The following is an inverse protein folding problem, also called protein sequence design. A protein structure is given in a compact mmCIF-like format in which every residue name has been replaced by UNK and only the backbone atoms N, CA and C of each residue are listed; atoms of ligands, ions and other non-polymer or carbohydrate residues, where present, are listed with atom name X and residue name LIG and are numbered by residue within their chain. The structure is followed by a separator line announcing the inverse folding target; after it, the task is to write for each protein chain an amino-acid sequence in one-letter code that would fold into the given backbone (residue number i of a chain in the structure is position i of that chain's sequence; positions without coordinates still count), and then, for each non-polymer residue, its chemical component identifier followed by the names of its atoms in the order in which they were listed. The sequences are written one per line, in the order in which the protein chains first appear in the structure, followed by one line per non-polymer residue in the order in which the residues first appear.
data_IF_262647470363
#
_entry.id   IF_262647470363
#
_cell.length_a   1.000
_cell.length_b   1.000
_cell.length_c   1.000
_cell.angle_alpha   90.00
_cell.angle_beta   90.00
_cell.angle_gamma   90.00
#
_symmetry.space_group_name_H-M   'P 1'
#
loop_
_entity.id
_entity.type
_entity.pdbx_description
1 polymer ?
#
# COMPACT_ATOMS: atom_id res chain seq x y z
N UNK A 1 10.10 -22.77 7.79
CA UNK A 1 9.75 -23.60 6.77
C UNK A 1 10.12 -23.20 5.73
N UNK A 2 10.59 -24.40 4.71
CA UNK A 2 10.65 -24.13 3.25
C UNK A 2 9.30 -23.77 2.62
N UNK A 3 9.67 -22.83 1.70
CA UNK A 3 8.29 -21.99 0.87
C UNK A 3 8.11 -23.02 -0.06
N UNK A 4 6.32 -23.39 0.28
CA UNK A 4 5.67 -24.14 -0.69
C UNK A 4 5.18 -23.40 -2.04
N UNK A 5 5.19 -23.61 -3.33
CA UNK A 5 4.98 -22.88 -4.45
C UNK A 5 4.51 -24.21 -5.17
N UNK A 6 3.13 -24.10 -5.50
CA UNK A 6 2.28 -25.43 -5.95
C UNK A 6 1.65 -24.37 -7.34
N UNK A 7 1.03 -24.93 -8.92
CA UNK A 7 0.44 -24.19 -9.52
C UNK A 7 -0.67 -25.04 -9.55
N UNK A 8 -1.75 -24.21 -9.59
CA UNK A 8 -3.02 -24.54 -8.83
C UNK A 8 -4.07 -24.10 -10.43
N UNK A 9 -5.20 -24.66 -10.51
CA UNK A 9 -6.45 -24.26 -11.37
C UNK A 9 -7.54 -23.76 -10.30
N UNK A 10 -8.25 -22.83 -10.47
CA UNK A 10 -9.55 -22.33 -9.50
C UNK A 10 -10.25 -21.70 -10.56
N UNK A 11 -11.60 -21.80 -10.35
CA UNK A 11 -13.12 -21.13 -11.19
C UNK A 11 -12.09 -21.19 -12.82
N UNK A 12 -11.40 -22.16 -13.50
CA UNK A 12 -10.63 -22.07 -14.89
C UNK A 12 -9.76 -21.10 -14.97
N UNK A 13 -9.33 -20.60 -14.05
CA UNK A 13 -7.98 -19.45 -13.92
C UNK A 13 -6.79 -20.62 -13.49
N UNK A 14 -5.21 -19.80 -13.97
CA UNK A 14 -4.35 -20.30 -13.71
C UNK A 14 -3.64 -20.01 -12.40
N UNK A 15 -3.40 -20.39 -11.58
CA UNK A 15 -2.92 -19.27 -10.35
C UNK A 15 -1.63 -20.31 -9.41
N UNK A 16 -1.47 -19.96 -8.54
CA UNK A 16 0.17 -20.34 -7.97
C UNK A 16 -0.82 -20.70 -6.35
N UNK A 17 -0.71 -21.58 -5.63
CA UNK A 17 -0.93 -21.73 -4.25
C UNK A 17 0.58 -21.56 -3.81
N UNK A 18 0.77 -20.11 -2.54
CA UNK A 18 2.09 -20.02 -1.91
C UNK A 18 1.81 -20.45 -0.19
N UNK A 19 2.90 -20.79 0.23
CA UNK A 19 2.91 -20.91 1.24
C UNK A 19 4.17 -20.98 1.90
N UNK A 20 4.53 -19.48 2.91
CA UNK A 20 5.64 -18.99 3.58
C UNK A 20 5.47 -18.60 4.62
N UNK A 21 6.41 -18.38 5.31
CA UNK A 21 6.44 -17.53 7.16
C UNK A 21 5.63 -16.19 6.98
N UNK A 22 5.61 -15.52 5.54
CA UNK A 22 5.03 -14.18 5.59
C UNK A 22 3.61 -14.15 4.75
N UNK A 23 3.05 -15.42 4.20
CA UNK A 23 1.84 -15.50 3.29
C UNK A 23 1.53 -16.85 2.89
N UNK A 24 0.51 -17.02 3.52
CA UNK A 24 -0.28 -18.97 2.72
C UNK A 24 -1.29 -18.00 1.86
N UNK A 25 -1.35 -17.72 0.76
CA UNK A 25 -2.27 -17.59 -0.21
C UNK A 25 -2.61 -17.95 -1.16
N UNK A 26 -3.80 -17.83 -2.18
CA UNK A 26 -3.66 -18.49 -3.71
C UNK A 26 -3.32 -17.01 -4.32
N UNK A 27 -2.40 -17.18 -5.67
CA UNK A 27 -2.63 -16.03 -6.38
C UNK A 27 -3.54 -16.69 -7.58
N UNK A 28 -4.16 -15.55 -8.07
CA UNK A 28 -4.83 -16.40 -9.32
C UNK A 28 -4.44 -15.48 -10.31
N UNK A 29 -4.29 -15.73 -11.91
CA UNK A 29 -4.07 -14.56 -13.14
C UNK A 29 -5.51 -14.45 -13.56
N UNK A 30 -5.64 -13.24 -13.57
CA UNK A 30 -7.22 -12.55 -14.02
C UNK A 30 -7.75 -13.24 -15.57
N UNK A 31 -6.58 -13.29 -16.82
CA UNK A 31 -6.98 -13.31 -17.86
C UNK A 31 -6.39 -14.50 -19.19
N UNK A 32 -6.52 -15.83 -18.13
CA UNK A 32 -6.23 -17.38 -18.77
C UNK A 32 -6.86 -18.06 -18.61
N UNK A 33 -7.18 -18.68 -19.73
CA UNK A 33 -8.28 -19.80 -19.48
C UNK A 33 -7.36 -21.30 -19.89
N UNK A 34 -7.84 -21.88 -19.13
CA UNK A 34 -7.44 -23.17 -18.31
C UNK A 34 -6.99 -24.54 -19.77
N UNK A 35 -7.17 -24.43 -20.94
CA UNK A 35 -6.74 -25.44 -21.98
C UNK A 35 -5.74 -26.09 -22.11
N UNK A 36 -4.86 -25.86 -21.50
CA UNK A 36 -3.49 -25.95 -21.67
C UNK A 36 -2.25 -26.04 -20.36
N UNK A 37 -2.92 -26.49 -19.63
CA UNK A 37 -2.67 -26.46 -18.12
C UNK A 37 -1.48 -27.03 -17.46
N UNK A 38 -1.21 -27.85 -18.18
CA UNK A 38 -0.06 -28.90 -17.83
C UNK A 38 1.24 -27.88 -18.19
N UNK A 39 1.15 -27.90 -19.37
CA UNK A 39 2.69 -27.09 -19.52
C UNK A 39 2.24 -25.38 -19.50
N UNK A 40 1.48 -24.81 -19.17
CA UNK A 40 1.54 -23.64 -18.38
C UNK A 40 2.22 -23.91 -16.89
N UNK A 41 1.75 -24.90 -16.07
CA UNK A 41 2.44 -25.05 -14.55
C UNK A 41 3.64 -24.84 -14.71
N UNK A 42 4.58 -25.84 -15.50
CA UNK A 42 5.58 -25.54 -15.67
C UNK A 42 6.50 -24.50 -16.00
N UNK A 43 5.82 -23.57 -17.19
CA UNK A 43 6.04 -22.10 -17.15
C UNK A 43 6.34 -21.37 -16.45
N UNK A 44 5.39 -21.25 -15.63
CA UNK A 44 4.66 -20.56 -14.43
C UNK A 44 6.46 -21.10 -13.61
N UNK A 45 6.22 -21.84 -13.60
CA UNK A 45 7.53 -22.16 -11.86
C UNK A 45 8.87 -21.83 -12.65
N UNK A 46 9.16 -22.07 -13.85
CA UNK A 46 10.72 -21.46 -14.41
C UNK A 46 10.34 -19.50 -14.41
N UNK A 47 8.85 -18.97 -14.38
CA UNK A 47 8.89 -17.50 -14.66
C UNK A 47 9.17 -17.70 -13.26
N UNK A 48 8.59 -18.16 -12.04
CA UNK A 48 8.99 -18.04 -10.39
C UNK A 48 10.51 -17.87 -10.27
N UNK A 49 10.91 -18.94 -11.31
CA UNK A 49 12.54 -19.34 -10.54
C UNK A 49 13.56 -17.91 -11.08
N UNK A 50 13.21 -17.78 -12.45
CA UNK A 50 13.91 -16.46 -13.03
C UNK A 50 13.68 -15.47 -12.51
N UNK A 51 12.51 -14.66 -11.80
CA UNK A 51 12.32 -13.65 -10.93
C UNK A 51 13.21 -13.61 -9.50
N UNK A 52 12.80 -14.85 -9.09
CA UNK A 52 13.69 -15.04 -7.55
C UNK A 52 15.16 -14.75 -7.90
N UNK A 53 15.66 -15.26 -9.50
CA UNK A 53 17.16 -15.08 -9.79
C UNK A 53 17.72 -13.72 -9.91
N UNK A 54 16.62 -12.65 -10.25
CA UNK A 54 16.63 -11.30 -10.66
C UNK A 54 16.69 -10.44 -8.85
N UNK A 55 16.24 -11.23 -7.84
CA UNK A 55 16.53 -11.04 -6.68
C UNK A 55 15.39 -10.11 -5.86
N UNK A 56 14.01 -11.11 -6.26
CA UNK A 56 12.90 -10.58 -5.95
C UNK A 56 12.67 -12.32 -4.87
N UNK A 57 11.72 -12.31 -3.68
CA UNK A 57 11.44 -12.84 -2.66
C UNK A 57 10.46 -13.77 -3.77
N UNK A 58 10.69 -15.31 -2.95
CA UNK A 58 8.93 -15.92 -3.41
C UNK A 58 7.90 -15.54 -3.75
N UNK A 59 7.43 -14.69 -2.82
CA UNK A 59 6.17 -14.29 -2.91
C UNK A 59 5.69 -13.21 -3.92
N UNK A 60 6.65 -12.35 -4.39
CA UNK A 60 6.75 -11.61 -5.44
C UNK A 60 7.01 -11.91 -6.75
N UNK A 61 8.31 -13.05 -6.70
CA UNK A 61 8.35 -13.85 -7.51
C UNK A 61 6.97 -14.58 -8.63
N UNK A 62 6.24 -14.94 -7.48
CA UNK A 62 5.01 -15.52 -7.50
C UNK A 62 3.73 -14.94 -8.26
N UNK A 63 3.68 -13.47 -7.65
CA UNK A 63 2.84 -11.93 -8.15
C UNK A 63 3.21 -11.59 -9.41
N UNK A 64 4.85 -11.38 -10.06
CA UNK A 64 5.75 -11.47 -11.29
C UNK A 64 5.06 -12.10 -12.04
N UNK A 65 5.42 -13.50 -11.58
CA UNK A 65 5.07 -14.76 -12.82
C UNK A 65 3.97 -14.87 -13.31
N UNK A 66 2.86 -14.88 -12.50
CA UNK A 66 1.35 -14.53 -13.14
C UNK A 66 1.34 -13.23 -13.69
N UNK A 67 1.86 -11.91 -12.92
CA UNK A 67 1.21 -11.05 -13.85
C UNK A 67 1.83 -10.92 -15.24
N UNK A 68 3.07 -11.35 -15.03
CA UNK A 68 4.10 -11.54 -16.92
C UNK A 68 3.02 -12.34 -18.18
N UNK A 69 3.07 -13.48 -17.64
CA UNK A 69 1.90 -14.34 -18.55
C UNK A 69 0.65 -13.88 -18.26
N UNK A 70 -0.28 -13.45 -17.49
CA UNK A 70 -1.20 -12.60 -17.94
C UNK A 70 -1.11 -11.62 -18.93
N UNK A 71 -0.06 -10.56 -18.63
CA UNK A 71 0.08 -9.76 -19.75
C UNK A 71 0.32 -10.22 -21.28
N UNK A 72 1.57 -11.13 -21.29
CA UNK A 72 1.77 -12.28 -22.08
C UNK A 72 0.60 -12.60 -23.12
N UNK A 73 -0.76 -13.16 -22.45
CA UNK A 73 -1.58 -14.01 -22.93
C UNK A 73 -2.47 -12.79 -23.92
N UNK A 74 -2.66 -11.39 -22.64
CA UNK A 74 -3.92 -10.50 -23.44
C UNK A 74 -3.04 -9.75 -25.12
N UNK A 75 -1.84 -9.78 -25.46
CA UNK A 75 -0.91 -9.35 -25.96
C UNK A 75 -0.90 -9.97 -27.70
N UNK A 76 -1.29 -11.55 -27.95
CA UNK A 76 -1.33 -12.06 -29.02
C UNK A 76 0.51 -12.28 -29.54
N UNK A 77 0.77 -12.05 -28.95
CA UNK A 77 2.42 -12.25 -29.69
C UNK A 77 3.20 -13.57 -28.34
N UNK A 78 3.57 -14.50 -28.85
CA UNK A 78 4.05 -15.72 -28.56
C UNK A 78 4.49 -15.87 -27.13
N UNK A 79 3.92 -16.62 -26.74
CA UNK A 79 4.18 -16.37 -25.12
C UNK A 79 5.56 -17.80 -24.69
N UNK A 80 6.21 -17.36 -25.39
CA UNK A 80 7.59 -18.19 -25.98
C UNK A 80 8.99 -17.26 -25.54
N UNK A 81 8.60 -15.94 -25.52
CA UNK A 81 9.45 -14.90 -25.70
C UNK A 81 9.99 -14.14 -23.83
N UNK A 82 10.52 -15.25 -23.22
CA UNK A 82 11.09 -14.13 -22.03
C UNK A 82 11.63 -13.35 -22.83
N UNK A 83 11.54 -12.27 -23.17
CA UNK A 83 12.74 -11.18 -23.08
C UNK A 83 11.86 -9.66 -24.00
N UNK A 84 10.68 -9.62 -24.55
CA UNK A 84 10.64 -8.16 -25.13
C UNK A 84 9.33 -8.24 -25.18
N UNK A 85 8.93 -7.54 -24.00
CA UNK A 85 7.37 -7.05 -23.79
C UNK A 85 7.07 -5.45 -23.85
N UNK A 86 6.29 -5.13 -24.11
CA UNK A 86 6.18 -3.21 -24.87
C UNK A 86 6.45 -3.02 -23.24
N UNK A 87 6.62 -1.69 -23.17
CA UNK A 87 7.10 -1.56 -21.88
C UNK A 87 6.08 -0.69 -21.17
N UNK A 88 4.55 -1.23 -21.20
CA UNK A 88 3.65 -0.93 -20.74
C UNK A 88 2.97 -1.66 -19.81
N UNK A 89 3.41 -3.47 -19.78
CA UNK A 89 2.36 -4.36 -19.55
C UNK A 89 2.68 -4.40 -18.46
N UNK A 90 3.51 -3.93 -17.77
CA UNK A 90 3.83 -3.98 -16.18
C UNK A 90 2.43 -3.15 -15.24
N UNK A 91 1.92 -2.06 -15.97
CA UNK A 91 1.10 -1.21 -15.11
C UNK A 91 -0.18 -1.50 -15.81
N UNK A 92 -0.62 -2.59 -16.30
CA UNK A 92 -2.21 -3.42 -16.77
C UNK A 92 -3.00 -3.64 -15.43
N UNK A 93 -3.55 -3.04 -14.59
CA UNK A 93 -3.91 -3.51 -13.21
C UNK A 93 -4.83 -4.64 -13.39
N UNK A 94 -5.37 -4.77 -15.13
CA UNK A 94 -6.29 -5.94 -15.29
C UNK A 94 -5.47 -7.16 -15.49
N UNK A 95 -4.06 -7.10 -15.97
CA UNK A 95 -3.46 -8.57 -15.39
C UNK A 95 -2.82 -8.35 -14.48
N UNK A 96 -2.76 -7.64 -13.56
CA UNK A 96 -2.29 -7.57 -12.20
C UNK A 96 -2.98 -9.32 -11.54
N UNK A 97 -1.96 -9.62 -10.66
CA UNK A 97 -2.89 -11.21 -10.04
C UNK A 97 -3.68 -11.27 -9.34
N UNK A 98 -4.55 -11.50 -8.63
CA UNK A 98 -5.64 -11.72 -7.64
C UNK A 98 -5.11 -12.34 -6.43
N UNK A 99 -5.08 -12.06 -5.03
CA UNK A 99 -4.35 -12.55 -3.76
C UNK A 99 -5.45 -12.85 -3.22
N UNK A 100 -6.55 -14.47 -3.08
CA UNK A 100 -6.78 -14.91 -1.67
C UNK A 100 -5.74 -15.32 -0.29
N UNK A 101 -6.00 -13.99 0.41
CA UNK A 101 -5.38 -14.52 1.40
C UNK A 101 -5.85 -15.49 2.69
N UNK A 102 -5.48 -16.48 3.18
CA UNK A 102 -6.03 -17.52 3.78
C UNK A 102 -5.89 -17.05 5.39
N UNK A 103 -4.91 -16.19 5.64
CA UNK A 103 -4.60 -15.56 6.94
C UNK A 103 -5.01 -14.35 7.00
N UNK A 104 -5.75 -13.95 6.22
CA UNK A 104 -7.00 -12.66 6.96
C UNK A 104 -8.19 -13.33 7.27
N UNK A 105 -8.60 -13.01 9.03
CA UNK A 105 -9.30 -13.54 9.48
C UNK A 105 -10.23 -13.49 8.79
N UNK A 106 -10.83 -12.08 8.25
CA UNK A 106 -12.41 -11.76 8.15
C UNK A 106 -12.23 -10.91 6.97
N UNK A 107 -12.64 -11.01 6.14
CA UNK A 107 -12.69 -9.81 4.14
C UNK A 107 -13.60 -9.58 4.93
N UNK A 108 -13.66 -8.10 4.17
CA UNK A 108 -14.75 -7.22 3.62
C UNK A 108 -14.95 -7.98 2.68
N UNK A 109 -16.27 -7.84 2.15
CA UNK A 109 -17.46 -8.78 0.90
C UNK A 109 -17.15 -7.03 0.01
N UNK A 110 -17.26 -5.73 0.06
CA UNK A 110 -17.12 -4.53 -0.48
C UNK A 110 -16.04 -3.92 -0.74
N UNK A 111 -16.09 -2.87 -1.35
CA UNK A 111 -14.98 -1.80 -1.37
C UNK A 111 -15.11 -1.36 0.58
N UNK A 112 -13.96 -0.68 0.50
CA UNK A 112 -13.87 0.27 1.29
C UNK A 112 -14.52 1.90 0.90
N UNK A 113 -14.87 2.93 2.11
CA UNK A 113 -15.50 3.78 1.22
C UNK A 113 -14.43 5.39 0.82
N UNK A 114 -14.40 5.58 -0.09
CA UNK A 114 -13.22 6.44 -1.18
C UNK A 114 -12.92 7.54 0.27
N UNK A 115 -12.12 8.20 0.23
CA UNK A 115 -11.75 9.28 0.60
C UNK A 115 -12.46 10.73 0.16
N UNK A 116 -12.52 11.80 0.98
CA UNK A 116 -13.28 12.59 1.20
C UNK A 116 -12.25 13.67 -0.62
N UNK A 117 -10.94 14.00 0.01
CA UNK A 117 -10.27 14.23 -0.40
C UNK A 117 -8.86 13.17 -0.96
N UNK A 118 -8.85 12.90 -2.33
CA UNK A 118 -7.82 11.66 -2.17
C UNK A 118 -6.44 12.47 -2.85
N UNK A 119 -6.66 13.84 -3.04
CA UNK A 119 -5.51 14.73 -3.04
C UNK A 119 -4.60 15.77 -1.92
N UNK A 120 -5.00 14.94 -0.56
CA UNK A 120 -4.76 16.64 0.38
C UNK A 120 -3.35 17.08 0.55
N UNK A 121 -2.75 16.49 -0.29
CA UNK A 121 -0.99 17.45 -0.32
C UNK A 121 -0.28 16.77 0.95
N UNK A 122 0.19 17.78 2.09
CA UNK A 122 0.78 16.91 3.30
C UNK A 122 0.03 15.88 4.16
N UNK A 123 0.72 14.96 4.79
CA UNK A 123 -0.36 14.13 5.44
C UNK A 123 0.67 13.60 6.85
N UNK A 124 0.32 14.73 7.89
CA UNK A 124 1.50 14.41 9.02
C UNK A 124 0.96 13.04 10.41
N UNK A 125 1.69 12.99 10.23
CA UNK A 125 1.93 11.79 11.49
C UNK A 125 2.12 12.02 12.53
N UNK A 126 1.56 12.27 13.42
CA UNK A 126 1.43 12.60 14.74
C UNK A 126 1.07 11.19 16.11
N UNK A 127 1.74 12.00 17.28
CA UNK A 127 1.56 10.52 18.23
C UNK A 127 1.15 11.51 19.49
N UNK A 128 1.06 12.99 19.56
CA UNK A 128 -0.26 13.63 20.65
C UNK A 128 -0.65 14.04 20.45
N UNK A 129 -1.91 14.82 21.08
CA UNK A 129 -3.22 15.69 20.90
C UNK A 129 -2.76 17.18 20.35
N UNK A 130 -1.61 17.64 21.21
CA UNK A 130 -1.51 18.81 20.90
C UNK A 130 -0.48 19.02 19.45
N UNK A 131 -0.08 18.20 18.94
CA UNK A 131 0.27 17.60 17.74
C UNK A 131 -0.92 17.91 16.67
N UNK A 132 -1.12 17.24 17.06
CA UNK A 132 -2.61 17.30 16.39
C UNK A 132 -3.26 18.46 16.36
N UNK A 133 -3.99 19.42 17.36
CA UNK A 133 -4.79 20.28 16.67
C UNK A 133 -3.78 21.55 16.22
N UNK A 134 -2.12 21.56 16.72
CA UNK A 134 -1.54 22.12 16.35
C UNK A 134 -1.80 22.13 14.14
N UNK A 135 -1.66 21.08 13.89
CA UNK A 135 -1.44 20.37 12.40
C UNK A 135 -2.78 21.24 11.86
N UNK A 136 -4.22 20.72 12.24
CA UNK A 136 -5.08 21.37 12.14
C UNK A 136 -5.78 22.44 12.04
N UNK A 137 -4.77 23.26 12.95
CA UNK A 137 -4.99 24.70 13.20
C UNK A 137 -4.03 25.67 11.87
N UNK A 138 -2.79 24.96 11.73
CA UNK A 138 -1.94 24.76 10.25
C UNK A 138 -2.69 24.71 9.06
N UNK A 139 -4.15 24.14 8.87
CA UNK A 139 -4.32 24.07 7.58
C UNK A 139 -4.66 22.42 7.14
N UNK A 140 -4.15 21.51 8.18
CA UNK A 140 -3.56 20.04 7.65
C UNK A 140 -5.22 19.29 7.50
N UNK A 141 -5.71 18.62 5.54
CA UNK A 141 -6.92 17.97 5.38
C UNK A 141 -6.74 16.71 5.60
N UNK A 142 -5.80 15.92 5.80
CA UNK A 142 -5.42 14.42 6.12
C UNK A 142 -4.17 14.49 7.66
N UNK A 143 -4.48 13.80 8.71
CA UNK A 143 -3.94 13.37 9.57
C UNK A 143 -3.56 11.68 9.84
N UNK A 144 -2.89 11.39 10.98
CA UNK A 144 -3.03 10.20 11.03
C UNK A 144 -2.20 10.30 12.48
N UNK A 145 -3.26 9.82 13.85
CA UNK A 145 -2.70 9.61 15.59
C UNK A 145 -2.06 8.18 15.03
N UNK A 146 -0.89 8.33 15.47
CA UNK A 146 -0.05 7.21 15.74
C UNK A 146 0.99 6.98 17.12
N UNK A 147 -0.10 6.27 17.87
CA UNK A 147 0.63 6.27 19.65
C UNK A 147 0.77 4.66 19.60
N UNK A 148 2.12 4.68 19.95
CA UNK A 148 3.01 2.88 19.57
C UNK A 148 2.35 2.63 20.73
N UNK A 149 1.89 1.82 21.09
CA UNK A 149 1.48 0.76 22.01
C UNK A 149 0.61 -0.36 21.59
N UNK A 150 1.52 -1.63 22.11
CA UNK A 150 0.78 -2.91 22.03
C UNK A 150 -0.65 -3.64 22.47
N UNK A 151 -0.78 -2.71 23.36
CA UNK A 151 -1.91 -2.45 24.83
C UNK A 151 -2.82 -1.08 24.25
N UNK A 152 -4.30 -1.27 24.14
CA UNK A 152 -4.80 -0.40 24.70
C UNK A 152 -5.35 -0.28 25.71
N UNK A 153 -4.74 1.02 26.17
CA UNK A 153 -5.24 1.34 28.11
C UNK A 153 -6.30 2.20 28.06
N UNK A 154 -6.86 2.62 29.11
CA UNK A 154 -7.71 3.76 28.88
C UNK A 154 -7.00 4.85 28.73
N UNK A 155 -5.85 5.23 28.61
CA UNK A 155 -5.69 6.55 28.41
C UNK A 155 -5.72 6.88 26.73
N UNK A 156 -5.53 5.81 26.21
CA UNK A 156 -4.55 5.59 24.90
C UNK A 156 -6.69 5.90 24.16
N UNK A 157 -7.19 4.62 25.01
CA UNK A 157 -8.79 5.19 24.31
C UNK A 157 -9.42 6.50 24.42
N UNK A 158 -8.89 7.44 25.35
CA UNK A 158 -8.97 8.61 25.89
C UNK A 158 -8.38 9.32 24.58
N UNK A 159 -7.05 9.49 24.74
CA UNK A 159 -6.70 9.95 23.59
C UNK A 159 -7.69 9.91 22.12
N UNK A 160 -7.47 8.80 21.80
CA UNK A 160 -8.37 8.66 20.05
C UNK A 160 -9.62 9.32 20.16
N UNK A 161 -10.41 9.05 21.65
CA UNK A 161 -11.67 9.55 21.50
C UNK A 161 -11.42 11.28 21.56
N UNK A 162 -10.82 11.95 22.29
CA UNK A 162 -10.04 13.24 21.71
C UNK A 162 -10.00 13.82 20.47
N UNK A 163 -8.91 13.17 20.08
CA UNK A 163 -8.62 13.44 18.76
C UNK A 163 -9.71 13.12 17.65
N UNK A 164 -10.45 12.25 17.56
CA UNK A 164 -11.50 12.38 16.76
C UNK A 164 -12.87 13.19 17.19
N UNK A 165 -13.03 13.94 18.07
CA UNK A 165 -13.39 14.88 18.53
C UNK A 165 -13.03 15.90 18.09
N UNK A 166 -11.72 16.49 18.28
CA UNK A 166 -10.84 17.44 17.67
C UNK A 166 -10.94 17.50 16.20
N UNK A 167 -11.18 17.08 15.57
CA UNK A 167 -11.22 15.98 14.68
C UNK A 167 -12.77 16.80 13.45
N UNK A 168 -13.56 16.64 14.18
CA UNK A 168 -14.85 16.87 13.81
C UNK A 168 -14.80 18.36 13.60
N UNK A 169 -14.22 18.88 14.56
CA UNK A 169 -14.42 20.41 14.51
C UNK A 169 -13.82 21.18 13.30
N UNK A 170 -13.10 20.26 12.26
CA UNK A 170 -12.42 20.51 11.28
C UNK A 170 -13.03 19.89 9.87
N UNK A 171 -14.22 20.72 9.07
CA UNK A 171 -14.74 19.42 7.99
C UNK A 171 -14.07 18.91 6.82
N UNK A 172 -12.78 19.61 6.86
CA UNK A 172 -12.18 19.02 5.88
C UNK A 172 -10.53 17.87 6.03
N UNK A 173 -11.04 18.07 7.40
CA UNK A 173 -10.02 16.97 8.29
C UNK A 173 -10.47 15.73 7.64
N UNK A 174 -9.56 14.61 7.44
CA UNK A 174 -9.66 12.89 6.76
C UNK A 174 -8.71 12.65 8.09
N UNK A 175 -9.18 12.69 9.51
CA UNK A 175 -8.41 11.75 10.24
C UNK A 175 -8.77 9.77 10.36
N UNK A 176 -6.88 9.55 10.36
CA UNK A 176 -6.71 8.17 10.12
C UNK A 176 -6.30 7.53 11.74
N UNK A 177 -7.13 6.57 12.40
CA UNK A 177 -6.49 5.75 13.42
C UNK A 177 -5.34 5.17 13.45
N UNK A 178 -4.23 4.64 13.70
CA UNK A 178 -3.51 3.80 13.38
C UNK A 178 -3.83 2.68 14.47
N UNK A 179 -3.91 1.43 13.40
CA UNK A 179 -3.72 -0.11 14.38
C UNK A 179 -5.43 -0.52 15.79
N UNK A 180 -5.53 1.09 16.22
CA UNK A 180 -6.82 0.93 17.00
C UNK A 180 -8.09 0.81 16.33
N UNK A 181 -8.29 -0.16 15.64
CA UNK A 181 -9.55 -0.04 14.77
C UNK A 181 -10.84 -0.36 15.74
N UNK A 182 -10.85 -0.85 16.78
CA UNK A 182 -11.98 -0.91 17.94
C UNK A 182 -12.68 0.12 18.04
N UNK A 183 -11.43 1.18 18.71
CA UNK A 183 -11.98 2.35 19.08
C UNK A 183 -12.50 3.13 17.80
N UNK A 184 -11.67 3.26 17.05
CA UNK A 184 -12.02 3.76 15.35
C UNK A 184 -13.25 3.45 15.36
N UNK A 185 -13.89 2.33 15.26
CA UNK A 185 -15.51 1.90 15.08
C UNK A 185 -16.19 2.28 16.11
N UNK A 186 -16.23 2.44 17.72
CA UNK A 186 -16.75 2.68 18.32
C UNK A 186 -16.97 4.02 18.99
N UNK A 187 -16.39 5.14 18.22
CA UNK A 187 -16.01 6.38 18.78
C UNK A 187 -16.16 6.94 17.05
N UNK A 188 -16.63 6.26 15.97
CA UNK A 188 -17.37 6.54 14.78
C UNK A 188 -15.84 7.88 13.82
N UNK A 189 -14.77 6.77 14.46
CA UNK A 189 -13.63 7.77 13.15
C UNK A 189 -13.46 8.17 11.69
N UNK A 190 -13.08 8.84 11.40
CA UNK A 190 -13.18 8.85 9.54
C UNK A 190 -12.44 7.79 8.63
N UNK A 191 -11.34 7.07 9.73
CA UNK A 191 -10.83 5.81 9.35
C UNK A 191 -9.59 5.51 10.15
N UNK A 192 -9.25 4.16 9.44
CA UNK A 192 -8.26 3.41 10.23
C UNK A 192 -6.86 3.06 9.44
N UNK A 193 -5.86 3.05 9.61
CA UNK A 193 -5.12 2.86 8.97
C UNK A 193 -3.83 1.67 9.65
N UNK A 194 -3.77 -0.04 8.79
CA UNK A 194 -3.50 -0.63 9.45
C UNK A 194 -2.03 -1.29 8.76
N UNK A 195 -0.97 -1.92 9.20
CA UNK A 195 -0.33 -2.68 8.92
C UNK A 195 -0.06 -3.82 7.99
N UNK A 196 0.59 -4.51 7.63
CA UNK A 196 0.17 -6.05 7.02
C UNK A 196 -0.12 -6.65 8.02
N UNK A 197 0.64 -6.89 9.50
CA UNK A 197 0.36 -7.60 10.46
C UNK A 197 -1.08 -7.38 10.83
N UNK A 198 -1.33 -6.22 11.30
CA UNK A 198 -2.23 -5.87 11.81
C UNK A 198 -4.00 -6.55 10.90
N UNK A 199 -3.43 -6.30 9.45
CA UNK A 199 -4.58 -6.68 8.69
C UNK A 199 -4.88 -8.73 8.71
N UNK A 200 -4.04 -9.28 9.78
CA UNK A 200 -4.33 -10.90 10.02
C UNK A 200 -5.10 -10.76 11.25
N UNK A 201 -5.20 -9.83 11.84
CA UNK A 201 -5.80 -10.36 13.02
C UNK A 201 -7.48 -9.09 13.06
N UNK A 202 -7.25 -7.35 12.15
CA UNK A 202 -8.56 -7.09 12.28
C UNK A 202 -9.66 -7.96 10.97
N UNK A 203 -11.10 -7.27 11.93
CA UNK A 203 -12.42 -7.64 11.41
C UNK A 203 -12.40 -6.63 10.33
N UNK A 204 -12.11 -6.78 9.22
CA UNK A 204 -12.30 -5.89 8.02
C UNK A 204 -13.91 -5.94 7.69
N UNK A 205 -14.67 -6.47 8.21
CA UNK A 205 -16.01 -6.45 7.26
C UNK A 205 -16.46 -5.75 8.59
N UNK A 206 -16.17 -5.42 9.99
CA UNK A 206 -16.88 -4.56 11.14
C UNK A 206 -16.32 -3.02 10.79
N UNK A 207 -15.10 -3.50 10.35
CA UNK A 207 -14.34 -1.87 9.73
C UNK A 207 -15.07 -1.32 8.65
N UNK A 208 -15.91 -2.25 7.54
CA UNK A 208 -16.48 -1.81 6.83
C UNK A 208 -17.76 -1.49 6.83
N UNK A 209 -18.77 -2.24 7.69
CA UNK A 209 -20.05 -2.13 8.50
C UNK A 209 -19.93 -0.91 8.80
N UNK A 210 -19.23 -0.69 9.66
CA UNK A 210 -19.08 0.87 10.33
C UNK A 210 -18.67 1.96 9.66
N UNK A 211 -18.62 2.02 8.25
CA UNK A 211 -18.16 3.00 7.78
C UNK A 211 -17.33 3.75 7.72
N UNK A 212 -16.42 3.11 8.04
CA UNK A 212 -15.23 3.74 8.30
C UNK A 212 -13.98 3.54 6.40
N UNK A 213 -13.11 4.37 6.46
CA UNK A 213 -12.13 4.19 5.83
C UNK A 213 -10.52 3.63 5.90
N UNK A 214 -10.37 2.77 5.29
CA UNK A 214 -9.03 2.09 4.81
C UNK A 214 -7.98 2.65 4.35
N UNK A 215 -6.43 2.62 5.23
CA UNK A 215 -5.43 2.50 4.88
C UNK A 215 -4.73 1.76 5.11
N UNK A 216 -3.95 0.99 3.75
CA UNK A 216 -3.52 -0.02 3.90
C UNK A 216 -1.26 0.40 3.76
N UNK A 217 -0.73 0.13 4.70
CA UNK A 217 0.55 -0.10 4.28
C UNK A 217 1.13 -1.19 3.11
N UNK A 218 1.94 -0.95 2.25
CA UNK A 218 2.71 -1.95 1.12
C UNK A 218 3.78 -1.21 0.87
N UNK A 219 4.65 -2.42 0.71
CA UNK A 219 6.23 -2.33 0.86
C UNK A 219 6.39 -3.40 -0.26
N UNK A 220 5.72 -4.41 -1.10
CA UNK A 220 6.33 -5.18 -1.99
C UNK A 220 5.02 -5.48 -2.95
N UNK A 221 5.33 -6.18 -3.84
CA UNK A 221 4.44 -6.60 -4.88
C UNK A 221 2.83 -7.71 -4.17
N UNK A 222 3.42 -8.50 -3.25
CA UNK A 222 2.70 -9.27 -2.40
C UNK A 222 1.84 -8.94 -1.98
N UNK A 223 2.01 -7.50 -1.18
CA UNK A 223 1.24 -6.90 -0.26
C UNK A 223 0.69 -5.76 -1.15
N UNK A 224 1.06 -5.53 -2.29
CA UNK A 224 0.03 -4.62 -2.87
C UNK A 224 -1.23 -5.81 -3.62
N UNK A 225 -0.73 -7.04 -3.84
CA UNK A 225 -1.76 -8.16 -4.23
C UNK A 225 -2.49 -8.04 -3.15
N UNK A 226 -2.03 -8.06 -1.91
CA UNK A 226 -3.16 -8.44 -0.45
C UNK A 226 -4.15 -7.27 -0.54
N UNK A 227 -3.76 -5.82 -0.60
CA UNK A 227 -4.36 -4.53 -0.43
C UNK A 227 -5.42 -4.42 -1.73
N UNK A 228 -5.36 -4.95 -2.97
CA UNK A 228 -6.02 -4.78 -4.24
C UNK A 228 -7.38 -5.81 -3.83
N UNK A 229 -7.06 -6.56 -3.51
CA UNK A 229 -8.03 -7.73 -2.81
C UNK A 229 -8.74 -7.38 -2.05
N UNK A 230 -8.16 -6.30 -1.05
CA UNK A 230 -9.06 -5.88 0.53
C UNK A 230 -9.95 -4.44 -0.11
N UNK A 231 -9.72 -4.27 -1.25
CA UNK A 231 -9.79 -2.59 -1.50
C UNK A 231 -10.25 -1.84 -0.64
N UNK A 232 -8.90 -0.89 -0.29
CA UNK A 232 -8.92 0.17 0.59
C UNK A 232 -9.39 1.37 0.16
N UNK A 233 -9.19 2.57 0.98
CA UNK A 233 -9.61 3.87 0.42
C UNK A 233 -7.54 4.41 -0.04
N UNK A 234 -7.08 3.71 0.38
CA UNK A 234 -5.73 4.21 -0.16
C UNK A 234 -4.59 3.20 -0.03
N UNK A 235 -3.22 3.24 -1.07
CA UNK A 235 -2.46 2.74 -0.02
C UNK A 235 -1.07 3.46 0.45
N UNK A 236 -0.13 3.08 0.73
CA UNK A 236 0.59 3.67 1.68
C UNK A 236 1.92 2.86 1.08
N UNK A 237 2.73 3.92 0.20
CA UNK A 237 3.78 2.87 -0.22
C UNK A 237 5.05 3.36 0.57
N UNK A 238 5.88 2.52 1.03
CA UNK A 238 7.24 3.03 1.17
C UNK A 238 8.01 1.81 2.17
N UNK A 239 9.00 1.97 3.05
CA UNK A 239 9.80 3.34 2.88
C UNK A 239 10.61 3.87 2.56
N UNK A 240 10.31 5.09 1.21
CA UNK A 240 10.42 5.38 0.02
C UNK A 240 12.78 5.48 -0.01
N UNK A 241 12.81 6.64 1.89
CA UNK A 241 14.05 6.78 2.02
C UNK A 241 13.96 6.05 2.86
N UNK A 242 15.78 6.20 3.40
CA UNK A 242 15.98 5.84 4.89
C UNK A 242 15.34 6.47 6.33
N UNK A 243 14.84 5.58 6.76
CA UNK A 243 13.99 5.95 8.11
C UNK A 243 14.16 5.33 9.35
N UNK A 244 13.87 6.23 10.42
CA UNK A 244 14.02 5.50 11.44
C UNK A 244 12.51 5.29 12.56
N UNK A 245 11.90 5.85 12.05
CA UNK A 245 10.42 5.72 12.16
C UNK A 245 9.55 4.36 12.44
N UNK A 246 10.25 3.34 11.70
CA UNK A 246 9.96 1.93 12.20
C UNK A 246 10.62 1.09 11.91
N UNK A 247 11.34 0.32 12.74
CA UNK A 247 12.30 -0.82 12.38
C UNK A 247 11.30 -2.10 11.64
N UNK A 248 11.68 -2.48 10.21
CA UNK A 248 11.24 -2.74 9.39
C UNK A 248 12.34 -3.45 8.25
N UNK A 249 12.30 -4.94 8.05
CA UNK A 249 13.00 -5.37 6.49
C UNK A 249 13.28 -4.76 5.28
N UNK A 250 12.44 -4.03 4.88
CA UNK A 250 12.37 -3.52 3.85
C UNK A 250 13.52 -2.60 3.34
N UNK A 251 13.78 -2.56 2.46
CA UNK A 251 15.21 -1.81 2.05
C UNK A 251 14.14 -0.36 1.12
N UNK A 252 14.90 0.83 1.09
CA UNK A 252 14.04 1.93 0.45
C UNK A 252 13.45 1.99 -0.98
N UNK A 253 12.18 1.92 -1.25
CA UNK A 253 11.70 2.01 -2.56
C UNK A 253 12.57 2.63 -3.36
N UNK A 254 12.56 3.95 -2.57
CA UNK A 254 12.80 5.07 -4.07
C UNK A 254 11.90 5.33 -4.66
N UNK A 255 12.10 6.47 -5.64
CA UNK A 255 10.93 7.08 -6.40
C UNK A 255 10.28 6.49 -7.45
N UNK A 256 11.22 5.15 -8.58
CA UNK A 256 11.17 4.67 -9.38
C UNK A 256 10.07 3.39 -8.59
N UNK A 257 9.93 3.28 -8.11
CA UNK A 257 9.03 1.94 -7.44
C UNK A 257 7.46 3.05 -7.05
N UNK A 258 7.59 4.47 -6.37
CA UNK A 258 6.75 5.11 -6.09
C UNK A 258 5.78 5.64 -7.75
N UNK A 259 6.63 5.76 -8.47
CA UNK A 259 6.01 5.59 -10.13
C UNK A 259 5.52 4.94 -10.78
N UNK A 260 5.98 3.28 -10.34
CA UNK A 260 5.36 2.57 -10.48
C UNK A 260 3.90 2.29 -9.93
N UNK A 261 4.19 2.55 -8.59
CA UNK A 261 2.69 2.08 -7.89
C UNK A 261 1.78 3.06 -8.26
N UNK A 262 2.20 4.11 -8.63
CA UNK A 262 1.00 5.67 -8.71
C UNK A 262 0.09 5.34 -10.22
N UNK A 263 0.89 4.14 -10.74
CA UNK A 263 0.48 4.08 -12.84
C UNK A 263 -0.21 2.26 -12.44
N UNK A 264 0.32 1.71 -11.38
CA UNK A 264 -0.66 0.42 -11.12
C UNK A 264 -1.85 0.24 -10.33
N UNK A 265 -1.54 1.10 -8.90
CA UNK A 265 -2.75 0.70 -8.14
C UNK A 265 -3.66 1.86 -8.58
N UNK A 266 -5.34 1.42 -8.83
CA UNK A 266 -6.28 2.31 -9.16
C UNK A 266 -6.99 3.25 -8.10
N UNK A 267 -6.03 3.03 -6.53
CA UNK A 267 -6.19 3.72 -5.38
C UNK A 267 -5.83 5.07 -5.01
N UNK A 268 -5.99 5.71 -4.44
CA UNK A 268 -5.02 6.60 -3.92
C UNK A 268 -3.30 6.43 -3.52
N UNK A 269 -2.54 6.59 -3.71
CA UNK A 269 -0.99 6.14 -2.91
C UNK A 269 -0.74 7.50 -2.46
N UNK A 270 -0.15 7.02 -1.32
CA UNK A 270 0.75 8.03 -0.58
C UNK A 270 1.99 7.47 -0.03
N UNK A 271 3.01 8.44 -0.43
CA UNK A 271 4.82 8.03 -0.38
C UNK A 271 4.76 7.96 1.17
N UNK A 272 5.46 7.14 1.52
CA UNK A 272 5.34 7.33 3.18
C UNK A 272 7.34 7.19 3.32
N UNK A 273 7.64 7.19 4.78
CA UNK A 273 8.97 6.94 4.95
C UNK A 273 10.02 7.71 4.40
N UNK A 274 10.96 8.66 5.41
CA UNK A 274 11.97 9.62 5.08
C UNK A 274 12.08 10.67 4.13
N UNK A 275 10.26 11.12 4.26
CA UNK A 275 10.22 12.25 3.79
C UNK A 275 10.58 13.40 4.32
N UNK A 276 11.07 14.55 3.43
CA UNK A 276 11.36 16.25 3.92
C UNK A 276 11.35 16.55 2.56
N UNK A 277 11.84 17.93 3.22
CA UNK A 277 11.63 19.48 1.82
C UNK A 277 12.69 18.94 0.35
N UNK A 278 13.38 17.72 0.31
CA UNK A 278 14.44 17.88 -0.52
C UNK A 278 14.19 17.27 -1.33
N UNK A 279 13.32 15.53 -0.58
CA UNK A 279 12.81 14.82 -1.51
C UNK A 279 11.36 14.73 -1.94
N UNK A 280 10.63 15.99 -1.30
CA UNK A 280 8.90 16.11 -1.71
C UNK A 280 8.18 16.50 -3.00
N UNK A 281 9.39 17.47 -3.86
CA UNK A 281 9.42 17.62 -5.32
C UNK A 281 9.22 16.17 -6.28
N UNK A 282 10.31 15.28 -5.98
CA UNK A 282 9.99 13.72 -6.71
C UNK A 282 9.33 13.11 -6.49
N UNK A 283 8.58 12.75 -4.82
CA UNK A 283 7.70 12.33 -4.96
C UNK A 283 6.13 13.12 -5.48
N UNK A 284 5.92 14.36 -5.28
CA UNK A 284 4.81 14.63 -5.96
C UNK A 284 5.36 14.71 -7.47
N UNK A 285 6.14 14.47 -7.96
CA UNK A 285 6.51 14.26 -9.61
C UNK A 285 5.85 12.50 -9.72
N UNK A 286 5.67 12.10 -8.92
CA UNK A 286 4.99 10.74 -9.65
C UNK A 286 3.84 10.46 -9.57
N UNK A 287 3.15 12.19 -9.73
CA UNK A 287 1.17 11.41 -9.22
C UNK A 287 0.75 11.18 -8.22
N UNK A 288 1.73 10.55 -6.57
CA UNK A 288 0.50 10.29 -5.93
C UNK A 288 -0.04 11.42 -4.87
N UNK A 289 -0.99 11.10 -4.31
CA UNK A 289 -1.82 11.49 -4.05
C UNK A 289 -1.81 12.58 -2.97
N UNK A 290 -0.69 12.18 -1.74
CA UNK A 290 -0.19 12.32 -0.59
C UNK A 290 1.15 12.28 -0.50
N UNK A 291 2.10 12.94 0.37
CA UNK A 291 3.18 12.65 0.82
C UNK A 291 3.22 12.56 2.13
N UNK A 292 3.46 11.73 3.00
CA UNK A 292 3.70 11.05 4.52
C UNK A 292 4.69 11.68 5.73
N UNK A 293 4.62 12.39 6.43
CA UNK A 293 5.71 13.38 7.03
C UNK A 293 5.93 13.11 8.73
N UNK A 294 7.09 12.21 9.36
CA UNK A 294 6.78 12.56 10.46
C UNK A 294 8.11 14.12 11.00
N UNK A 295 8.93 13.34 10.57
CA UNK A 295 10.51 14.10 11.46
C UNK A 295 10.63 15.48 10.70
N UNK A 296 9.83 15.84 9.30
CA UNK A 296 10.66 17.30 9.02
C UNK A 296 8.98 18.01 9.65
N UNK A 297 8.29 17.68 10.30
CA UNK A 297 7.16 18.68 10.45
C UNK A 297 7.42 18.42 12.41
N UNK A 298 7.21 16.99 12.92
CA UNK A 298 7.39 17.20 14.39
C UNK A 298 8.87 17.24 14.94
N UNK A 299 10.03 17.44 14.17
CA UNK A 299 11.15 17.66 14.44
C UNK A 299 11.84 19.22 14.38
N UNK A 300 10.76 19.43 13.73
CA UNK A 300 11.40 21.08 13.39
C UNK A 300 10.79 22.44 14.37
N UNK A 301 11.79 23.01 14.69
CA UNK A 301 11.79 24.23 15.57
C UNK A 301 10.22 25.34 15.46
N UNK A 302 9.63 25.35 14.26
CA UNK A 302 8.51 25.37 13.88
C UNK A 302 7.78 24.23 13.18
N UNK A 303 7.33 23.61 13.59
CA UNK A 303 6.06 22.72 12.92
C UNK A 303 5.05 23.12 12.62
N UNK A 304 4.49 24.38 12.72
CA UNK A 304 3.49 24.77 12.16
C UNK A 304 3.74 25.38 10.45
N UNK A 305 5.11 26.25 10.85
CA UNK A 305 5.70 26.99 9.44
C UNK A 305 6.38 25.69 8.77
N UNK A 306 6.79 24.56 8.91
CA UNK A 306 7.07 23.55 8.15
C UNK A 306 6.07 22.85 7.76
N UNK A 307 5.12 22.68 8.14
CA UNK A 307 3.92 21.82 7.17
C UNK A 307 3.70 22.83 6.44
N UNK A 308 3.44 24.24 6.36
CA UNK A 308 2.53 25.28 5.32
C UNK A 308 3.95 25.14 4.80
N UNK A 309 4.88 25.22 4.57
CA UNK A 309 5.84 25.27 3.45
C UNK A 309 6.42 24.11 2.84
N UNK A 310 6.22 22.92 3.43
CA UNK A 310 6.14 21.79 2.76
C UNK A 310 4.73 21.67 1.93
N UNK A 311 3.56 22.11 2.34
CA UNK A 311 2.14 22.18 1.19
C UNK A 311 1.85 23.28 0.56
N UNK A 312 2.94 24.43 0.85
CA UNK A 312 2.84 25.23 -0.49
C UNK A 312 3.96 24.44 -1.36
N UNK A 313 5.27 23.85 -1.05
CA UNK A 313 5.52 23.11 -2.36
C UNK A 313 5.28 21.79 -2.71
N UNK A 314 4.50 21.35 -2.34
CA UNK A 314 3.52 20.47 -2.82
C UNK A 314 2.82 20.55 -3.59
N UNK A 315 2.15 22.26 -3.33
CA UNK A 315 0.68 22.70 -4.42
C UNK A 315 1.88 23.50 -5.67
N UNK A 316 2.70 23.72 -5.47
CA UNK A 316 3.53 24.50 -6.35
C UNK A 316 4.16 23.25 -7.30
N UNK A 317 4.56 22.17 -7.74
CA UNK A 317 5.26 21.09 -7.64
C UNK A 317 4.04 20.70 -8.82
N UNK A 318 4.36 20.43 -10.21
CA UNK A 318 3.38 19.68 -11.03
C UNK A 318 3.53 18.40 -11.06
N UNK A 319 3.06 16.98 -11.31
CA UNK A 319 2.63 15.90 -11.71
C UNK A 319 3.63 15.95 -12.90
N UNK A 320 4.36 15.04 -13.14
CA UNK A 320 5.32 14.74 -14.11
C UNK A 320 4.20 13.46 -14.57
N UNK A 321 4.05 13.59 -16.33
CA UNK A 321 4.14 12.50 -17.07
C UNK A 321 5.18 11.74 -17.71
N UNK A 322 6.15 11.18 -17.15
CA UNK A 322 7.72 10.89 -18.25
C UNK A 322 7.50 9.37 -18.08
N UNK A 323 8.16 8.94 -18.53
CA UNK A 323 8.30 7.39 -19.17
C UNK A 323 8.10 6.99 -17.84
N UNK A 324 7.61 5.74 -18.12
CA UNK A 324 7.66 5.20 -16.57
C UNK A 324 9.20 4.12 -16.53
N UNK A 325 9.16 4.44 -15.36
CA UNK A 325 10.97 3.79 -15.36
C UNK A 325 10.51 1.78 -15.12
N UNK A 326 11.81 1.11 -15.20
CA UNK A 326 11.72 -0.48 -15.98
C UNK A 326 11.95 -0.88 -14.58
N UNK A 327 10.60 -1.34 -13.93
CA UNK A 327 10.17 -2.48 -13.37
C UNK A 327 10.71 -2.09 -12.00
N UNK A 328 9.41 -1.87 -11.01
CA UNK A 328 9.90 -1.94 -9.31
C UNK A 328 10.67 -2.77 -8.42
N UNK A 329 11.73 -2.43 -8.38
CA UNK A 329 13.35 -3.15 -7.72
C UNK A 329 12.45 -3.76 -6.60
N UNK A 330 13.43 -5.19 -6.32
CA UNK A 330 12.97 -5.45 -4.81
C UNK A 330 13.35 -5.02 -3.96
N UNK A 331 12.33 -5.03 -2.55
CA UNK A 331 12.55 -3.81 -1.65
C UNK A 331 12.54 -5.08 -0.27
N UNK A 332 12.98 -6.27 -0.61
CA UNK A 332 13.03 -7.44 0.16
C UNK A 332 14.56 -8.42 0.01
N UNK A 333 15.40 -8.47 0.84
CA UNK A 333 16.36 -9.35 0.39
C UNK A 333 15.91 -11.35 0.41
N UNK A 334 16.23 -11.61 -0.65
CA UNK A 334 15.77 -12.85 -0.84
C UNK A 334 16.37 -13.77 0.13
#
# INVERSE_FOLDING_TARGET
MTAIVEPIIRNQRIGLKLQTPRLHAELLSRSIDSAAYSASAQSILKAVNHWQQTGYVIEDACVLALFQRAASASNSADASSLGTFGSDWITDVGCFPELIDHSVARRAERAFAEMSNPNPGIYPIVDRLDQLEMMLKAGAQILQLRIKSEQLTPEIRMQIREAISISRQYPSCQLFINDFWQVAIEEGAYGVHLGQEDLLIADLNAIQVAGLRLGVSSHAFWEVARALSIRPSYVACGPLFPTRAKAMPWIPQGIDNLFYWTRLIPHPVIGIGGVNSENLGAIRATGCGSASVIQAIVGADDPIQAFRSLQQQWNRTPVLREKLPALARPTLAA
#
